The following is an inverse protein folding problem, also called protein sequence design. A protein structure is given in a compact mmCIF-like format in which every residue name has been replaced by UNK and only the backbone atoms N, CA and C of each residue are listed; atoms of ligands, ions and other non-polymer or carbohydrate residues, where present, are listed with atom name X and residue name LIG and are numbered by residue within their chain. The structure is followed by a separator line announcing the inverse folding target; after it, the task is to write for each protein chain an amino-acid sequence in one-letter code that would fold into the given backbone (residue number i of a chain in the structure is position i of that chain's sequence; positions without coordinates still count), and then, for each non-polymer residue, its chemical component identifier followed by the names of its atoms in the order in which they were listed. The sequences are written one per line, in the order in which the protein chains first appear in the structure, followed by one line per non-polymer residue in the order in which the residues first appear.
data_IF_702907734943
#
_entry.id   IF_702907734943
#
_cell.length_a   1.000
_cell.length_b   1.000
_cell.length_c   1.000
_cell.angle_alpha   90.00
_cell.angle_beta   90.00
_cell.angle_gamma   90.00
#
_symmetry.space_group_name_H-M   'P 1'
#
loop_
_entity.id
_entity.type
_entity.pdbx_description
1 polymer ?
#
# COMPACT_ATOMS: atom_id res chain seq x y z
N UNK A 1 3.96 19.47 2.66
CA UNK A 1 3.24 18.20 2.32
C UNK A 1 3.07 17.19 2.98
N UNK A 2 1.80 16.43 2.56
CA UNK A 2 1.46 15.19 3.50
C UNK A 2 1.23 14.20 2.73
N UNK A 3 1.31 12.68 3.50
CA UNK A 3 1.32 11.42 2.89
C UNK A 3 0.13 10.49 3.46
N UNK A 4 -0.45 10.12 2.98
CA UNK A 4 -1.26 8.58 3.32
C UNK A 4 -0.54 7.60 2.66
N UNK A 5 0.32 6.59 3.27
CA UNK A 5 0.62 5.16 2.47
C UNK A 5 -0.75 3.95 3.17
N UNK A 6 -1.14 3.43 2.13
CA UNK A 6 -2.21 1.90 2.72
C UNK A 6 -1.70 1.39 1.84
N UNK A 7 -1.92 -0.23 2.16
CA UNK A 7 -1.89 -1.38 1.28
C UNK A 7 -3.10 -1.61 0.60
N UNK A 8 -2.91 -2.17 -0.69
CA UNK A 8 -3.84 -2.32 -1.62
C UNK A 8 -5.04 -3.33 -0.75
N UNK A 9 -5.97 -3.24 -1.70
CA UNK A 9 -7.02 -4.13 -1.21
C UNK A 9 -7.71 -5.40 -2.33
N UNK A 10 -7.87 -6.11 -1.48
CA UNK A 10 -8.44 -7.51 -2.17
C UNK A 10 -9.40 -7.02 -3.18
N UNK A 11 -10.42 -6.75 -2.70
CA UNK A 11 -11.45 -5.98 -3.10
C UNK A 11 -11.11 -4.94 -4.71
N UNK A 12 -11.43 -5.47 -5.89
CA UNK A 12 -10.76 -4.44 -6.68
C UNK A 12 -12.79 -4.50 -7.74
N UNK A 13 -12.54 -3.31 -8.33
CA UNK A 13 -13.63 -2.63 -9.14
C UNK A 13 -14.13 -3.04 -10.47
N UNK A 14 -12.70 -4.12 -10.69
CA UNK A 14 -11.92 -4.96 -12.32
C UNK A 14 -11.75 -6.20 -11.11
N UNK A 15 -12.74 -7.40 -11.38
CA UNK A 15 -12.52 -9.02 -11.24
C UNK A 15 -11.45 -8.91 -12.57
N UNK A 16 -9.95 -9.23 -12.05
CA UNK A 16 -9.29 -9.79 -13.63
C UNK A 16 -10.00 -11.18 -13.89
N UNK A 17 -10.20 -11.86 -12.80
CA UNK A 17 -10.48 -13.29 -13.42
C UNK A 17 -11.83 -13.12 -14.36
N UNK A 18 -12.44 -12.08 -14.68
CA UNK A 18 -13.62 -11.91 -15.48
C UNK A 18 -13.35 -11.27 -16.32
N UNK A 19 -12.00 -10.92 -16.96
CA UNK A 19 -11.10 -10.61 -17.90
C UNK A 19 -11.76 -10.97 -19.33
N UNK A 20 -12.08 -10.73 -20.65
CA UNK A 20 -12.48 -11.59 -21.58
C UNK A 20 -11.31 -12.54 -22.16
N UNK A 21 -10.06 -11.67 -22.17
CA UNK A 21 -8.63 -12.52 -22.37
C UNK A 21 -8.80 -13.37 -21.86
N UNK A 22 -8.47 -13.50 -20.63
CA UNK A 22 -8.35 -14.31 -19.48
C UNK A 22 -9.65 -15.70 -19.82
N UNK A 23 -10.89 -15.47 -19.67
CA UNK A 23 -11.30 -16.17 -19.49
C UNK A 23 -11.37 -17.43 -21.05
N UNK A 24 -10.63 -16.57 -21.90
CA UNK A 24 -10.79 -17.22 -23.04
C UNK A 24 -9.55 -18.37 -22.89
N UNK A 25 -8.75 -18.13 -22.52
CA UNK A 25 -7.07 -18.87 -22.29
C UNK A 25 -6.28 -18.32 -22.69
N UNK A 26 -6.56 -16.95 -23.48
CA UNK A 26 -5.26 -16.30 -24.02
C UNK A 26 -4.22 -15.61 -23.60
N UNK A 27 -4.42 -15.32 -22.05
CA UNK A 27 -3.44 -14.86 -21.31
C UNK A 27 -3.76 -15.51 -19.86
N UNK A 28 -2.95 -15.56 -18.96
CA UNK A 28 -2.99 -16.01 -17.63
C UNK A 28 -3.45 -14.65 -16.78
N UNK A 29 -4.10 -15.22 -15.55
CA UNK A 29 -4.27 -14.07 -14.63
C UNK A 29 -2.95 -13.31 -14.32
N UNK A 30 -2.55 -11.84 -14.42
CA UNK A 30 -1.98 -11.29 -13.58
C UNK A 30 -1.64 -11.32 -12.14
N UNK A 31 -0.54 -12.33 -11.47
CA UNK A 31 -0.32 -12.07 -10.30
C UNK A 31 0.65 -11.28 -9.65
N UNK A 32 1.49 -11.80 -8.58
CA UNK A 32 2.62 -11.91 -8.00
C UNK A 32 3.95 -11.50 -8.93
N UNK A 33 3.70 -11.90 -10.16
CA UNK A 33 4.72 -11.98 -11.62
C UNK A 33 4.95 -10.67 -11.94
N UNK A 34 5.19 -9.49 -11.59
CA UNK A 34 5.75 -8.33 -12.04
C UNK A 34 6.70 -8.63 -13.28
N UNK A 35 7.50 -9.10 -12.78
CA UNK A 35 8.52 -9.38 -14.12
C UNK A 35 7.75 -9.16 -15.26
N UNK A 36 6.49 -10.45 -15.63
CA UNK A 36 6.00 -10.30 -17.00
C UNK A 36 5.06 -9.00 -17.45
N UNK A 37 5.31 -7.83 -16.28
CA UNK A 37 4.16 -6.92 -16.22
C UNK A 37 4.14 -6.26 -17.73
N UNK A 38 5.28 -6.28 -18.94
CA UNK A 38 5.15 -5.70 -20.55
C UNK A 38 4.13 -6.44 -20.93
N UNK A 39 4.28 -7.68 -20.96
CA UNK A 39 3.68 -8.75 -21.96
C UNK A 39 2.22 -8.57 -21.10
N UNK A 40 1.87 -8.56 -19.88
CA UNK A 40 0.43 -8.06 -19.34
C UNK A 40 0.31 -6.99 -20.43
N UNK A 41 0.61 -6.36 -20.10
CA UNK A 41 0.35 -4.56 -20.54
C UNK A 41 0.01 -4.54 -22.17
N UNK A 42 0.96 -5.46 -22.81
CA UNK A 42 0.41 -4.99 -24.56
C UNK A 42 -0.46 -5.95 -24.24
N UNK A 43 -1.59 -7.14 -23.92
CA UNK A 43 -2.22 -7.79 -24.28
C UNK A 43 -3.87 -7.17 -23.48
N UNK A 44 -3.62 -6.49 -22.16
CA UNK A 44 -4.36 -6.27 -21.15
C UNK A 44 -4.51 -4.60 -21.50
N UNK A 45 -4.41 -3.90 -22.22
CA UNK A 45 -3.84 -2.30 -22.11
C UNK A 45 -5.34 -1.58 -21.91
N UNK A 46 -6.14 -1.52 -22.46
CA UNK A 46 -7.84 -1.46 -22.51
C UNK A 46 -8.12 -1.47 -21.08
N UNK A 47 -7.48 -2.36 -19.91
CA UNK A 47 -8.12 -2.70 -18.88
C UNK A 47 -7.40 -1.52 -18.04
N UNK A 48 -6.55 -1.10 -18.38
CA UNK A 48 -5.83 0.54 -17.28
C UNK A 48 -6.73 0.77 -16.77
N UNK A 49 -6.49 1.13 -15.13
CA UNK A 49 -6.96 2.05 -14.47
C UNK A 49 -6.17 2.26 -13.11
N UNK A 50 -6.53 3.67 -12.93
CA UNK A 50 -6.02 4.46 -11.90
C UNK A 50 -5.90 3.80 -10.50
N UNK A 51 -4.85 3.41 -10.14
CA UNK A 51 -4.61 2.10 -8.49
C UNK A 51 -5.81 2.75 -7.59
N UNK A 52 -6.08 3.92 -7.35
CA UNK A 52 -7.30 4.89 -6.40
C UNK A 52 -8.59 4.34 -6.67
N UNK A 53 -8.26 4.07 -8.29
CA UNK A 53 -10.12 3.53 -8.77
C UNK A 53 -10.09 2.54 -8.79
N UNK A 54 -9.54 1.54 -8.83
CA UNK A 54 -9.05 -0.11 -8.90
C UNK A 54 -9.70 -0.81 -7.52
N UNK A 55 -9.03 -0.35 -6.42
CA UNK A 55 -9.03 -0.90 -5.24
C UNK A 55 -10.12 -0.77 -4.28
N UNK A 56 -11.11 -1.39 -3.94
CA UNK A 56 -12.24 -1.02 -3.06
C UNK A 56 -12.29 -1.66 -1.74
N UNK A 57 -13.06 -1.31 -1.02
CA UNK A 57 -13.04 -2.02 0.78
C UNK A 57 -13.14 -1.05 1.62
N UNK A 58 -13.47 -0.81 2.91
CA UNK A 58 -13.93 -0.13 3.85
C UNK A 58 -13.00 0.87 4.35
N UNK A 59 -12.26 0.00 4.63
CA UNK A 59 -10.59 0.40 5.00
C UNK A 59 -9.90 1.24 3.66
N UNK A 60 -9.38 0.70 2.91
CA UNK A 60 -8.99 1.57 1.36
C UNK A 60 -9.69 2.69 1.51
N UNK A 61 -10.84 2.69 1.45
CA UNK A 61 -11.81 3.89 1.14
C UNK A 61 -11.67 4.92 2.32
N UNK A 62 -11.96 4.26 3.51
CA UNK A 62 -11.38 5.59 4.79
C UNK A 62 -10.16 6.29 4.42
N UNK A 63 -8.98 5.68 4.26
CA UNK A 63 -7.24 6.15 4.32
C UNK A 63 -7.58 7.12 2.89
N UNK A 64 -8.47 6.37 1.65
CA UNK A 64 -8.20 7.14 -0.02
C UNK A 64 -8.73 8.82 0.82
N UNK A 65 -10.06 8.65 1.16
CA UNK A 65 -11.22 9.85 1.97
C UNK A 65 -10.23 10.85 3.14
N UNK A 66 -9.03 9.91 3.87
CA UNK A 66 -9.09 11.08 4.64
C UNK A 66 -7.64 11.50 3.66
N UNK A 67 -6.51 11.34 2.94
CA UNK A 67 -5.96 11.63 1.91
C UNK A 67 -6.69 12.71 1.03
N UNK A 68 -7.80 12.65 0.59
CA UNK A 68 -8.45 13.52 -0.38
C UNK A 68 -9.44 14.75 -0.09
N UNK A 69 -9.21 14.53 1.48
CA UNK A 69 -9.94 15.29 2.51
C UNK A 69 -8.79 16.60 2.59
N UNK A 70 -7.43 16.03 2.95
CA UNK A 70 -6.78 16.91 3.19
C UNK A 70 -5.30 17.39 2.20
N UNK A 71 -5.61 17.17 1.26
CA UNK A 71 -5.19 16.93 -0.16
C UNK A 71 -3.65 16.55 -0.36
N UNK A 72 -3.77 15.33 0.57
CA UNK A 72 -2.36 14.45 0.74
C UNK A 72 -2.09 13.72 -0.56
N UNK A 73 -0.32 13.50 -0.71
CA UNK A 73 -0.37 12.10 -1.70
C UNK A 73 -0.76 10.86 -1.20
N UNK A 74 -1.59 10.10 -2.04
CA UNK A 74 -1.81 8.60 -1.57
C UNK A 74 -0.76 7.47 -2.07
N UNK A 75 -0.23 7.18 -1.62
CA UNK A 75 0.87 5.80 -1.84
C UNK A 75 0.37 4.49 -1.86
N UNK A 76 0.51 4.04 -2.27
CA UNK A 76 -0.37 2.04 -1.56
C UNK A 76 0.76 1.00 -1.84
N UNK A 77 1.10 0.21 -0.86
CA UNK A 77 1.72 -0.57 -1.32
C UNK A 77 1.19 -1.73 -1.38
N UNK A 78 1.39 -2.41 -3.10
CA UNK A 78 0.80 -3.50 -3.99
C UNK A 78 1.14 -4.88 -3.51
N UNK A 79 0.73 -5.95 -3.55
CA UNK A 79 1.31 -7.17 -3.72
C UNK A 79 1.82 -7.44 -5.22
N UNK A 80 1.26 -6.73 -5.94
CA UNK A 80 1.61 -7.04 -7.36
C UNK A 80 3.11 -6.15 -7.49
N UNK A 81 2.72 -4.93 -7.34
CA UNK A 81 3.54 -3.27 -7.53
C UNK A 81 4.02 -2.79 -6.52
N UNK A 82 4.38 -3.30 -5.35
CA UNK A 82 5.50 -2.55 -4.54
C UNK A 82 4.60 -1.19 -4.00
N UNK A 83 5.36 -0.53 -3.99
CA UNK A 83 4.91 0.95 -3.55
C UNK A 83 4.69 1.58 -5.07
N UNK A 84 3.54 2.27 -5.17
CA UNK A 84 2.56 3.16 -6.27
C UNK A 84 1.92 4.02 -6.07
N UNK A 85 1.62 4.96 -6.46
CA UNK A 85 1.04 6.23 -6.52
C UNK A 85 -0.44 6.24 -6.68
N UNK A 86 -1.06 6.34 -5.61
CA UNK A 86 -2.82 6.47 -6.46
C UNK A 86 -3.07 6.74 -7.77
N UNK A 87 -2.36 7.60 -8.70
CA UNK A 87 -2.75 8.31 -9.42
C UNK A 87 -1.89 7.23 -11.04
N UNK A 88 -1.35 6.17 -10.49
CA UNK A 88 -0.40 5.31 -11.02
C UNK A 88 -1.67 4.30 -12.08
N UNK A 89 -1.68 4.41 -13.34
CA UNK A 89 -2.38 3.67 -14.20
C UNK A 89 -1.63 1.78 -13.68
N UNK A 90 -2.31 1.11 -13.51
CA UNK A 90 -2.26 -0.56 -13.43
C UNK A 90 -3.00 -1.30 -13.92
N UNK A 91 -2.64 -2.51 -14.09
CA UNK A 91 -3.67 -3.52 -14.46
C UNK A 91 -4.39 -3.92 -13.44
N UNK A 92 -5.79 -4.86 -13.31
CA UNK A 92 -6.31 -5.83 -12.39
C UNK A 92 -5.83 -6.80 -12.58
N UNK A 93 -5.08 -7.42 -11.01
CA UNK A 93 -4.65 -8.13 -10.85
C UNK A 93 -5.37 -9.01 -9.89
N UNK A 94 -4.87 -10.17 -9.63
CA UNK A 94 -5.13 -11.15 -8.28
C UNK A 94 -3.37 -11.73 -7.64
N UNK A 95 -3.33 -10.69 -6.38
CA UNK A 95 -2.20 -10.98 -5.74
C UNK A 95 -2.14 -10.59 -4.38
N UNK A 96 -2.06 -11.25 -3.50
CA UNK A 96 -2.23 -11.02 -1.87
C UNK A 96 -1.15 -11.40 -0.97
N UNK A 97 -0.31 -10.60 0.00
CA UNK A 97 0.54 -10.65 0.64
C UNK A 97 0.42 -11.74 1.90
N UNK A 98 -1.16 -11.49 2.29
CA UNK A 98 -2.29 -11.77 3.32
C UNK A 98 -1.45 -13.54 3.49
N UNK A 99 -1.13 -13.96 4.72
CA UNK A 99 -1.35 -15.24 5.20
C UNK A 99 -0.05 -15.67 4.72
N UNK A 100 0.89 -15.18 3.64
CA UNK A 100 2.21 -15.48 3.69
C UNK A 100 3.61 -15.11 4.50
N UNK A 101 4.42 -16.13 4.17
CA UNK A 101 5.22 -16.13 5.30
C UNK A 101 6.52 -15.84 4.71
N UNK A 102 7.55 -15.19 5.70
CA UNK A 102 8.64 -14.51 5.35
C UNK A 102 9.54 -15.21 4.13
N UNK A 103 9.91 -16.29 4.04
CA UNK A 103 10.84 -15.95 2.56
C UNK A 103 9.87 -15.76 1.30
N UNK A 104 8.83 -16.00 1.48
CA UNK A 104 7.70 -15.86 0.41
C UNK A 104 8.01 -13.68 0.04
N UNK A 105 7.54 -12.92 1.24
CA UNK A 105 7.18 -12.02 1.34
C UNK A 105 8.94 -11.39 0.94
N UNK A 106 10.17 -11.57 1.15
CA UNK A 106 11.62 -11.27 1.10
C UNK A 106 11.63 -11.65 -0.86
N UNK A 107 11.00 -12.84 -1.08
CA UNK A 107 11.29 -12.98 -2.24
C UNK A 107 10.47 -12.07 -3.54
N UNK A 108 9.24 -11.65 -3.01
CA UNK A 108 8.79 -10.57 -3.65
C UNK A 108 9.12 -9.10 -3.43
N UNK A 109 9.50 -8.51 -2.66
CA UNK A 109 10.43 -7.61 -2.48
C UNK A 109 11.70 -7.30 -3.12
N UNK A 110 12.26 -8.65 -3.81
CA UNK A 110 12.98 -8.40 -4.15
C UNK A 110 12.85 -8.41 -5.85
N UNK A 111 12.04 -9.09 -6.47
CA UNK A 111 11.53 -8.89 -7.28
C UNK A 111 10.69 -7.32 -7.73
N UNK A 112 10.58 -6.81 -6.31
CA UNK A 112 9.68 -5.36 -6.61
C UNK A 112 10.96 -4.40 -6.71
N UNK A 113 12.29 -4.66 -5.98
CA UNK A 113 13.49 -3.90 -6.01
C UNK A 113 13.91 -4.17 -7.63
N UNK A 114 13.78 -4.95 -8.05
CA UNK A 114 14.14 -5.48 -9.68
C UNK A 114 13.42 -4.70 -10.58
N UNK A 115 11.50 -4.73 -10.64
CA UNK A 115 11.02 -4.52 -11.64
C UNK A 115 9.74 -3.81 -11.55
N UNK A 116 9.19 -3.22 -9.59
CA UNK A 116 8.20 -2.66 -9.76
C UNK A 116 8.40 -1.47 -8.53
N UNK A 117 8.26 -1.03 -7.37
CA UNK A 117 8.07 0.30 -6.86
C UNK A 117 8.37 1.32 -7.32
N UNK A 118 7.45 1.39 -8.09
CA UNK A 118 7.58 2.54 -9.31
C UNK A 118 7.27 3.74 -8.89
N UNK A 119 7.00 4.01 -7.61
CA UNK A 119 7.06 5.13 -7.00
C UNK A 119 7.92 5.58 -5.73
N UNK A 120 8.89 4.70 -5.56
CA UNK A 120 9.26 4.51 -3.99
C UNK A 120 10.40 5.44 -3.54
N UNK A 121 10.56 6.85 -4.58
CA UNK A 121 11.22 7.84 -4.49
C UNK A 121 9.98 8.88 -3.60
N UNK A 122 8.94 8.68 -3.90
CA UNK A 122 7.76 9.47 -3.03
C UNK A 122 8.17 9.06 -1.76
N UNK A 123 9.10 8.08 -0.84
CA UNK A 123 8.94 7.82 0.42
C UNK A 123 10.71 8.69 1.01
N UNK A 124 11.33 9.32 0.18
CA UNK A 124 12.52 9.99 0.45
C UNK A 124 12.06 11.80 -0.12
N UNK A 125 10.73 12.21 -0.09
CA UNK A 125 10.34 13.33 -0.50
C UNK A 125 10.25 13.89 1.28
N UNK A 126 10.03 15.40 0.99
CA UNK A 126 10.01 15.93 2.11
C UNK A 126 8.30 16.09 2.82
N UNK A 127 8.28 15.07 3.34
CA UNK A 127 6.65 15.17 3.83
C UNK A 127 6.26 16.00 5.79
N UNK A 128 5.80 16.86 5.93
CA UNK A 128 5.28 17.63 7.09
C UNK A 128 4.81 16.48 8.06
N UNK A 129 3.81 15.50 7.62
CA UNK A 129 3.26 14.42 8.33
C UNK A 129 3.33 12.97 6.83
N UNK A 130 3.39 12.23 7.54
CA UNK A 130 3.47 10.64 7.18
C UNK A 130 2.18 9.89 7.92
N UNK A 131 1.17 9.50 7.34
CA UNK A 131 0.04 8.38 8.00
C UNK A 131 0.51 7.07 7.23
N UNK A 132 0.97 6.06 7.72
CA UNK A 132 1.41 5.03 7.35
C UNK A 132 0.03 4.01 8.19
N UNK A 133 -0.71 3.23 7.19
CA UNK A 133 -1.57 2.13 7.77
C UNK A 133 -1.22 1.02 6.80
N UNK A 134 -0.56 0.05 7.75
CA UNK A 134 0.02 -1.18 6.65
C UNK A 134 -0.63 -2.26 7.72
N UNK A 135 -1.14 -3.86 7.21
CA UNK A 135 -1.64 -4.88 7.96
C UNK A 135 -0.02 -5.28 7.96
N UNK A 136 0.22 -6.59 9.42
CA UNK A 136 1.34 -7.07 8.98
C UNK A 136 2.13 -7.56 8.31
N UNK A 137 1.78 -8.53 6.76
CA UNK A 137 2.54 -8.75 5.91
C UNK A 137 3.27 -7.54 5.46
N UNK A 138 2.32 -6.36 4.56
CA UNK A 138 2.46 -5.41 4.11
C UNK A 138 3.47 -4.11 5.31
N UNK A 139 3.57 -3.80 6.28
CA UNK A 139 4.39 -3.61 7.24
C UNK A 139 5.83 -4.18 7.21
N UNK A 140 6.03 -5.35 7.15
CA UNK A 140 6.97 -6.41 6.76
C UNK A 140 7.91 -6.31 5.55
N UNK A 141 6.71 -5.86 4.51
CA UNK A 141 7.35 -5.63 3.03
C UNK A 141 7.91 -4.03 3.28
N UNK A 142 7.20 -3.29 3.94
CA UNK A 142 7.41 -2.14 4.16
C UNK A 142 9.26 -2.16 4.98
N UNK A 143 9.30 -2.58 6.05
CA UNK A 143 10.58 -3.08 6.37
C UNK A 143 11.60 -3.16 5.28
N UNK A 144 11.33 -4.06 5.30
CA UNK A 144 12.42 -4.87 3.97
C UNK A 144 12.85 -4.20 3.05
N UNK A 145 11.65 -3.66 2.57
CA UNK A 145 12.03 -2.21 1.20
C UNK A 145 13.01 -1.33 2.01
N UNK A 146 12.60 -0.55 2.92
CA UNK A 146 13.31 0.30 3.78
C UNK A 146 15.11 -0.21 4.33
N UNK A 147 14.88 -1.31 4.54
CA UNK A 147 16.59 -2.10 4.57
C UNK A 147 17.04 -1.93 3.08
N UNK A 148 16.28 -2.46 1.86
CA UNK A 148 16.80 -2.64 0.37
C UNK A 148 17.50 -1.40 -0.35
N UNK A 149 16.85 0.14 0.56
CA UNK A 149 16.59 1.05 -0.24
C UNK A 149 16.87 2.28 0.63
N UNK A 150 17.46 1.75 1.96
CA UNK A 150 18.45 2.54 3.13
C UNK A 150 17.11 3.57 3.20
N UNK A 151 16.34 3.76 4.09
CA UNK A 151 15.63 4.43 4.80
C UNK A 151 14.76 3.45 5.79
N UNK A 152 14.72 4.41 6.69
CA UNK A 152 13.72 3.88 7.64
C UNK A 152 11.96 4.06 7.77
N UNK A 153 11.10 3.18 7.69
CA UNK A 153 9.75 3.47 7.41
C UNK A 153 8.98 4.52 8.77
N UNK A 154 9.67 4.52 9.55
CA UNK A 154 9.02 5.53 11.05
C UNK A 154 9.74 7.11 10.56
N UNK A 155 10.50 7.50 9.56
CA UNK A 155 11.41 8.49 9.79
C UNK A 155 10.85 8.62 8.15
N UNK A 156 9.52 8.78 7.86
CA UNK A 156 8.97 9.04 6.08
C UNK A 156 9.07 10.08 6.32
N UNK A 157 8.07 11.07 7.14
CA UNK A 157 7.94 12.21 7.48
C UNK A 157 8.59 12.75 8.93
N UNK A 158 8.98 14.58 8.65
CA UNK A 158 9.35 15.06 9.71
C UNK A 158 8.09 14.58 11.63
N UNK A 159 6.97 14.37 11.04
CA UNK A 159 5.76 13.74 12.23
C UNK A 159 5.59 12.48 11.17
N UNK A 160 5.70 10.93 11.17
CA UNK A 160 5.01 9.94 10.83
C UNK A 160 4.60 9.35 12.27
N UNK A 161 3.55 8.48 11.49
CA UNK A 161 1.79 8.16 12.28
C UNK A 161 1.74 6.77 11.81
N UNK A 162 2.39 5.81 12.70
CA UNK A 162 2.25 4.06 12.22
C UNK A 162 0.89 3.79 12.47
N UNK A 163 0.03 3.09 12.12
CA UNK A 163 -0.94 2.29 12.50
C UNK A 163 -1.00 0.79 11.95
N UNK A 164 -0.94 -0.07 12.81
CA UNK A 164 -1.07 -1.16 12.90
C UNK A 164 -1.20 -2.50 14.06
N UNK A 165 -0.93 -3.73 13.80
CA UNK A 165 -0.71 -4.69 15.20
C UNK A 165 0.48 -3.90 16.14
N UNK A 166 0.46 -4.63 17.31
CA UNK A 166 1.08 -3.90 18.19
C UNK A 166 2.87 -4.78 17.74
N UNK A 167 2.24 -5.99 17.89
CA UNK A 167 4.27 -7.35 17.41
C UNK A 167 4.74 -6.38 16.41
N UNK A 168 4.33 -5.81 15.43
CA UNK A 168 4.92 -5.39 14.24
C UNK A 168 5.14 -4.00 14.26
N UNK A 169 4.30 -3.43 14.66
CA UNK A 169 5.01 -2.36 15.02
C UNK A 169 5.91 -1.78 16.12
N UNK A 170 5.83 -2.69 16.79
CA UNK A 170 7.25 -2.84 17.92
C UNK A 170 8.49 -3.13 17.26
N UNK A 171 8.13 -4.27 16.44
CA UNK A 171 9.50 -4.63 15.37
C UNK A 171 9.70 -3.40 14.48
N UNK A 172 9.54 -2.46 14.24
CA UNK A 172 10.20 -1.19 13.05
C UNK A 172 10.77 -0.70 14.40
N UNK A 173 12.10 -0.31 14.10
CA UNK A 173 13.29 0.64 14.36
C UNK A 173 12.64 2.26 14.17
N UNK A 174 13.12 2.86 15.02
CA UNK A 174 13.15 4.40 15.18
C UNK A 174 12.08 4.84 15.73
N UNK A 175 12.08 5.78 15.75
CA UNK A 175 10.97 7.10 16.49
C UNK A 175 9.88 7.91 15.97
N UNK A 176 8.74 6.81 15.71
CA UNK A 176 7.19 7.37 15.27
C UNK A 176 5.77 7.26 16.52
N UNK A 177 4.82 8.03 15.75
CA UNK A 177 4.07 7.52 16.67
C UNK A 177 3.64 6.20 16.38
N UNK A 178 3.23 5.21 17.15
CA UNK A 178 2.69 4.14 16.78
C UNK A 178 1.29 4.14 17.70
N UNK A 179 0.61 3.94 16.73
CA UNK A 179 -1.43 3.92 17.12
C UNK A 179 -1.18 1.92 16.87
N UNK A 180 -1.67 1.48 17.83
CA UNK A 180 -2.20 -0.18 17.63
C UNK A 180 -3.43 -0.09 17.56
N UNK A 181 -3.79 -1.24 16.40
CA UNK A 181 -5.03 -1.74 16.49
C UNK A 181 -5.35 -3.02 16.70
N UNK A 182 -6.99 -3.43 16.98
CA UNK A 182 -7.06 -5.06 16.75
C UNK A 182 -7.30 -5.28 15.13
N UNK A 183 -7.84 -4.90 14.59
CA UNK A 183 -8.16 -5.32 13.15
C UNK A 183 -8.92 -4.25 12.32
N UNK A 184 -9.31 -4.42 10.74
CA UNK A 184 -10.14 -3.46 10.42
C UNK A 184 -10.80 -2.71 10.63
N UNK A 185 -12.11 -3.21 11.50
CA UNK A 185 -12.89 -1.90 12.33
C UNK A 185 -12.15 -0.86 12.84
N UNK A 186 -11.53 -1.02 13.59
CA UNK A 186 -10.79 -0.17 14.56
C UNK A 186 -9.62 0.88 13.59
N UNK A 187 -8.70 0.50 12.82
CA UNK A 187 -8.50 1.30 11.91
C UNK A 187 -9.19 1.74 10.92
N UNK A 188 -10.51 1.77 10.59
CA UNK A 188 -11.70 2.99 9.72
C UNK A 188 -12.03 3.99 11.14
N UNK A 189 -11.98 3.65 12.65
CA UNK A 189 -12.25 4.55 13.19
C UNK A 189 -11.04 5.76 13.53
N UNK A 190 -9.95 5.04 13.13
CA UNK A 190 -8.60 5.61 13.44
C UNK A 190 -8.24 6.79 12.69
N UNK A 191 -8.74 6.25 11.04
CA UNK A 191 -8.49 7.49 10.16
C UNK A 191 -9.14 8.37 9.73
N UNK A 192 -11.00 8.24 10.71
CA UNK A 192 -11.62 9.62 10.93
C UNK A 192 -10.98 10.48 12.04
N UNK A 193 -10.06 10.27 13.11
CA UNK A 193 -9.78 10.65 13.95
C UNK A 193 -8.08 11.48 13.94
N UNK A 194 -7.56 11.22 13.08
CA UNK A 194 -6.05 11.82 12.02
C UNK A 194 -6.69 12.97 11.84
N UNK A 195 -5.68 14.12 12.33
CA UNK A 195 -5.64 15.43 11.68
C UNK A 195 -4.08 15.19 10.99
N UNK A 196 -4.59 15.47 9.52
CA UNK A 196 -2.84 15.25 8.69
C UNK A 196 -2.25 16.80 8.97
N UNK A 197 -3.32 18.04 8.90
CA UNK A 197 -2.38 19.28 8.73
C UNK A 197 -1.46 19.29 10.03
N UNK A 198 -2.06 18.89 11.33
CA UNK A 198 -1.35 18.73 12.56
C UNK A 198 -0.29 17.83 12.73
N UNK A 199 -0.64 16.45 12.05
CA UNK A 199 0.14 15.12 12.03
C UNK A 199 -0.42 14.34 13.54
N UNK A 200 -1.48 14.60 13.95
CA UNK A 200 -2.01 14.38 15.26
C UNK A 200 -3.17 13.61 15.49
N UNK A 201 -4.02 12.98 16.34
CA UNK A 201 -5.05 11.90 16.79
C UNK A 201 -5.92 13.21 17.63
N UNK A 202 -6.94 13.35 16.80
CA UNK A 202 -7.75 14.63 17.87
C UNK A 202 -8.27 13.82 19.11
N UNK A 203 -8.50 12.65 19.22
CA UNK A 203 -8.78 11.59 20.48
C UNK A 203 -8.40 10.54 20.44
N UNK A 204 -7.74 9.11 21.02
CA UNK A 204 -7.61 8.32 21.20
C UNK A 204 -8.99 7.25 21.05
N UNK A 205 -9.19 6.02 20.09
CA UNK A 205 -10.46 5.27 20.46
C UNK A 205 -10.45 4.25 21.85
N UNK A 206 -11.30 4.76 22.92
CA UNK A 206 -12.05 4.16 24.00
C UNK A 206 -12.13 3.05 23.44
#
# INVERSE_FOLDING_TARGET
MSLVLVNCSKSKAINPLKLPEIMRGIIDVPSDDIDKEEHYRSMLSQYLTRAEQLYRGPEFTAYKSLANRYGASLLILSARYGLIRGSREILPYDATLAGKGRDYIEETVNKWIAYGNYDAEMLRMRWRCAVIRLSRNYLLSLRLIGERLGFNPCTVGERTIMIGSKTELDSLGGECFKVYIKGNGEARKVARLIDINECSLQSPPS
#
